data_IF_017264251408
#
_entry.id   IF_017264251408
#
_cell.length_a   1.000
_cell.length_b   1.000
_cell.length_c   1.000
_cell.angle_alpha   90.00
_cell.angle_beta   90.00
_cell.angle_gamma   90.00
#
_symmetry.space_group_name_H-M   'P 1'
#
loop_
_entity.id
_entity.type
_entity.pdbx_description
1 polymer ?
#
# COMPACT_ATOMS: atom_id res chain seq x y z
N UNK A 1 25.94 -24.91 -2.58
CA UNK A 1 26.18 -23.89 -1.31
C UNK A 1 25.00 -24.33 -0.64
N UNK A 2 24.77 -25.12 0.61
CA UNK A 2 23.37 -25.09 1.56
C UNK A 2 24.33 -24.71 3.13
N UNK A 3 23.72 -23.55 3.54
CA UNK A 3 24.31 -23.57 4.89
C UNK A 3 23.06 -23.97 5.84
N UNK A 4 24.18 -24.94 6.90
CA UNK A 4 23.22 -25.67 7.62
C UNK A 4 23.02 -24.72 8.95
N UNK A 5 22.30 -24.91 9.74
CA UNK A 5 21.41 -24.78 11.09
C UNK A 5 21.76 -23.09 12.05
N UNK A 6 20.35 -22.08 11.31
CA UNK A 6 19.81 -21.82 12.10
C UNK A 6 18.23 -21.87 11.94
N UNK A 7 18.36 -22.50 13.70
CA UNK A 7 16.58 -22.23 13.84
C UNK A 7 16.06 -20.98 13.98
N UNK A 8 15.62 -19.81 12.75
CA UNK A 8 15.53 -18.51 13.06
C UNK A 8 13.82 -18.81 13.65
N UNK A 9 13.69 -18.66 15.08
CA UNK A 9 12.41 -18.59 15.82
C UNK A 9 12.49 -16.74 15.07
N UNK A 10 11.68 -16.51 14.21
CA UNK A 10 11.28 -15.23 13.47
C UNK A 10 9.92 -14.96 14.25
N UNK A 11 10.52 -13.54 14.96
CA UNK A 11 9.18 -13.27 15.56
C UNK A 11 8.12 -12.98 14.80
N UNK A 12 6.69 -13.74 14.68
CA UNK A 12 5.69 -13.18 13.67
C UNK A 12 5.92 -13.30 12.38
N UNK A 13 4.77 -13.33 11.83
CA UNK A 13 4.81 -13.71 10.16
C UNK A 13 5.30 -12.35 10.15
N UNK A 14 6.59 -12.98 8.76
CA UNK A 14 7.16 -11.62 7.76
C UNK A 14 5.97 -11.28 6.74
N UNK A 15 6.31 -9.77 6.42
CA UNK A 15 5.61 -9.82 4.73
C UNK A 15 6.20 -8.84 4.38
N UNK A 16 6.64 -8.93 2.96
CA UNK A 16 6.62 -7.71 1.78
C UNK A 16 5.72 -6.48 2.09
N UNK A 17 5.85 -4.92 1.77
CA UNK A 17 5.07 -4.51 1.48
C UNK A 17 5.34 -3.16 0.32
N UNK A 18 4.67 -3.53 -0.59
CA UNK A 18 5.17 -2.13 -1.69
C UNK A 18 3.87 -0.93 -1.65
N UNK A 19 4.26 0.23 -2.10
CA UNK A 19 3.30 1.14 -1.99
C UNK A 19 3.60 1.82 -3.39
N UNK A 20 2.64 2.26 -3.99
CA UNK A 20 2.71 3.41 -5.32
C UNK A 20 1.87 4.17 -4.57
N UNK A 21 2.41 6.06 -5.04
CA UNK A 21 2.28 7.09 -4.45
C UNK A 21 1.78 8.30 -5.73
N UNK A 22 0.74 8.81 -5.56
CA UNK A 22 0.57 9.98 -6.52
C UNK A 22 0.36 11.30 -5.83
N UNK A 23 0.63 12.28 -6.75
CA UNK A 23 0.94 13.82 -6.32
C UNK A 23 -0.20 14.17 -6.32
N UNK A 24 -0.61 15.11 -4.98
CA UNK A 24 -2.11 15.07 -4.55
C UNK A 24 -1.59 17.17 -4.05
N UNK A 25 -2.72 18.07 -3.75
CA UNK A 25 -2.67 19.09 -2.74
C UNK A 25 -2.00 19.68 -3.98
N UNK A 26 -2.39 21.41 -3.97
CA UNK A 26 -2.00 22.37 -4.50
C UNK A 26 -0.56 22.41 -5.34
N UNK A 27 -0.69 22.47 -6.59
CA UNK A 27 1.04 22.11 -7.32
C UNK A 27 1.63 20.79 -7.18
N UNK A 28 0.69 19.85 -6.56
CA UNK A 28 0.94 17.97 -6.52
C UNK A 28 2.20 18.12 -5.61
N UNK A 29 2.99 18.78 -4.44
CA UNK A 29 4.57 18.09 -3.67
C UNK A 29 4.08 17.13 -2.70
N UNK A 30 2.57 16.68 -3.29
CA UNK A 30 2.17 15.87 -1.70
C UNK A 30 2.21 14.43 -2.25
N UNK A 31 3.20 13.61 -1.93
CA UNK A 31 2.86 12.06 -2.40
C UNK A 31 1.71 11.61 -1.28
N UNK A 32 0.97 11.06 -1.89
CA UNK A 32 -0.45 10.20 -1.32
C UNK A 32 -0.41 8.72 -1.74
N UNK A 33 -0.58 7.63 -1.35
CA UNK A 33 -0.80 6.46 -1.25
C UNK A 33 -1.89 6.75 -2.40
N UNK A 34 -1.50 5.27 -3.34
CA UNK A 34 -2.70 5.32 -4.62
C UNK A 34 -2.62 3.73 -4.42
N UNK A 35 -1.73 2.69 -4.37
CA UNK A 35 -1.92 1.64 -4.29
C UNK A 35 -1.59 0.88 -3.21
N UNK A 36 -1.49 -0.40 -2.36
CA UNK A 36 -0.63 -0.79 -1.86
C UNK A 36 -1.27 -2.45 -1.64
N UNK A 37 0.11 -3.07 -1.58
CA UNK A 37 0.44 -4.39 -2.07
C UNK A 37 1.09 -5.48 -1.02
N UNK A 38 1.09 -5.96 -0.30
CA UNK A 38 1.17 -6.83 0.87
C UNK A 38 1.75 -8.39 0.51
N UNK A 39 2.73 -9.07 0.52
CA UNK A 39 3.06 -10.33 0.20
C UNK A 39 3.76 -11.27 1.26
N UNK A 40 3.46 -12.50 1.59
CA UNK A 40 3.86 -13.65 2.80
C UNK A 40 5.07 -13.44 2.10
N UNK A 41 6.12 -14.59 3.30
CA UNK A 41 7.55 -14.81 2.95
C UNK A 41 7.08 -15.85 1.80
N UNK A 42 6.41 -17.23 1.28
CA UNK A 42 5.84 -17.67 0.00
C UNK A 42 5.51 -17.24 -0.92
N UNK A 43 5.40 -16.16 -1.09
CA UNK A 43 5.36 -15.01 -2.08
C UNK A 43 3.44 -14.93 -2.80
N UNK A 44 2.91 -15.65 -1.85
CA UNK A 44 0.98 -15.46 -1.81
C UNK A 44 1.08 -13.65 -1.40
N UNK A 45 0.38 -13.23 -2.27
CA UNK A 45 -0.35 -11.90 -2.38
C UNK A 45 -1.62 -11.62 -1.15
N UNK A 46 -1.32 -11.40 -0.02
CA UNK A 46 -2.30 -11.22 1.29
C UNK A 46 -3.23 -10.02 1.18
N UNK A 47 -2.63 -8.88 0.26
CA UNK A 47 -3.33 -7.65 -0.17
C UNK A 47 -2.78 -6.90 -0.96
N UNK A 48 -4.04 -6.10 -2.36
CA UNK A 48 -3.28 -6.10 -3.15
C UNK A 48 -4.34 -4.82 -3.65
N UNK A 49 -4.76 -3.60 -3.41
CA UNK A 49 -5.82 -2.45 -3.92
C UNK A 49 -5.15 -1.26 -3.93
N UNK A 50 -6.05 -0.84 -4.94
CA UNK A 50 -6.16 0.70 -5.14
C UNK A 50 -6.88 1.85 -4.36
N UNK A 51 -6.09 2.68 -3.89
CA UNK A 51 -6.24 3.36 -2.46
C UNK A 51 -6.69 5.02 -3.12
N UNK A 52 -7.88 5.66 -2.90
CA UNK A 52 -8.17 6.65 -3.40
C UNK A 52 -7.47 7.40 -2.29
N UNK A 53 -6.75 8.67 -2.70
CA UNK A 53 -5.98 9.82 -1.73
C UNK A 53 -7.17 10.22 -0.76
N UNK A 54 -6.90 11.07 0.32
CA UNK A 54 -7.97 11.83 0.75
C UNK A 54 -8.21 13.15 0.01
N UNK A 55 -7.17 13.83 -0.35
CA UNK A 55 -6.61 15.20 -1.53
C UNK A 55 -6.42 14.27 -2.90
N UNK A 56 -7.61 15.24 -3.48
CA UNK A 56 -7.28 15.53 -5.14
C UNK A 56 -6.34 14.87 -6.16
N UNK A 57 -6.07 14.29 -6.93
CA UNK A 57 -5.10 14.09 -7.64
C UNK A 57 -4.46 14.71 -8.72
N UNK A 58 -3.43 15.19 -8.60
CA UNK A 58 -2.95 16.62 -10.06
C UNK A 58 -2.24 16.05 -10.53
N UNK A 59 -1.32 15.16 -10.23
CA UNK A 59 -0.58 14.37 -11.09
C UNK A 59 -0.18 13.06 -10.53
N UNK A 60 -0.64 11.98 -11.52
CA UNK A 60 -0.32 10.71 -11.17
C UNK A 60 0.94 9.86 -11.56
N UNK A 61 2.04 10.15 -12.08
CA UNK A 61 3.38 10.11 -11.62
C UNK A 61 3.49 8.54 -12.53
N UNK A 62 2.25 8.45 -13.60
CA UNK A 62 2.31 7.22 -14.34
C UNK A 62 3.39 6.89 -14.85
N UNK A 63 4.91 7.23 -15.20
CA UNK A 63 5.93 6.37 -15.72
C UNK A 63 6.51 5.95 -14.64
N UNK A 64 6.39 6.58 -13.67
CA UNK A 64 6.57 5.82 -12.54
C UNK A 64 5.87 5.11 -11.72
N UNK A 65 4.91 5.37 -11.03
CA UNK A 65 3.37 4.65 -10.27
C UNK A 65 3.16 3.78 -10.96
N UNK A 66 3.00 3.46 -12.27
CA UNK A 66 2.13 3.30 -12.97
C UNK A 66 0.46 3.16 -13.39
N UNK A 67 0.02 4.52 -12.13
CA UNK A 67 -1.15 4.29 -11.86
C UNK A 67 -1.95 5.67 -12.88
N UNK A 68 -3.17 4.91 -13.04
CA UNK A 68 -4.05 6.13 -13.75
C UNK A 68 -5.06 6.12 -13.30
N UNK A 69 -6.07 7.38 -14.09
CA UNK A 69 -6.89 7.87 -13.95
C UNK A 69 -8.47 6.84 -13.50
N UNK A 70 -7.98 5.71 -14.59
CA UNK A 70 -9.12 4.45 -14.50
C UNK A 70 -8.87 3.97 -13.30
N UNK A 71 -7.72 3.60 -12.75
CA UNK A 71 -7.64 2.96 -11.43
C UNK A 71 -8.14 3.08 -10.03
N UNK A 72 -8.61 4.51 -10.17
CA UNK A 72 -9.21 5.65 -9.35
C UNK A 72 -10.66 5.33 -9.42
N UNK A 73 -11.47 4.66 -10.22
CA UNK A 73 -12.66 4.93 -10.35
C UNK A 73 -13.39 3.92 -9.26
N UNK A 74 -13.38 2.57 -8.88
CA UNK A 74 -13.46 1.75 -8.15
C UNK A 74 -12.63 1.48 -7.08
N UNK A 75 -11.47 2.75 -6.81
CA UNK A 75 -10.16 2.91 -5.78
C UNK A 75 -10.72 2.42 -4.26
N UNK A 76 -10.53 1.87 -3.32
CA UNK A 76 -10.74 1.76 -2.12
C UNK A 76 -10.52 3.40 -1.33
N UNK A 77 -11.79 3.78 -0.36
CA UNK A 77 -11.12 5.44 -0.20
C UNK A 77 -10.18 4.98 1.16
N UNK A 78 -9.35 5.77 1.58
CA UNK A 78 -8.37 5.92 2.52
C UNK A 78 -9.21 6.15 3.87
N UNK A 79 -10.09 5.94 4.13
CA UNK A 79 -11.08 6.16 5.34
C UNK A 79 -11.31 5.07 5.72
N UNK A 80 -12.10 4.26 4.69
CA UNK A 80 -12.42 2.68 5.06
C UNK A 80 -11.40 1.45 4.85
N UNK A 81 -10.27 1.36 4.26
CA UNK A 81 -8.92 1.19 3.84
C UNK A 81 -9.11 0.04 5.34
N UNK A 82 -8.60 0.97 6.30
CA UNK A 82 -8.09 0.16 7.54
C UNK A 82 -9.22 -0.95 8.49
N UNK A 83 -10.25 -0.60 7.97
CA UNK A 83 -11.63 -0.91 8.27
C UNK A 83 -12.37 -1.96 7.87
N UNK A 84 -11.46 -2.63 6.60
CA UNK A 84 -12.78 -3.74 5.85
C UNK A 84 -12.69 -5.01 6.56
N UNK A 85 -13.68 -5.74 6.66
CA UNK A 85 -14.03 -7.00 7.82
C UNK A 85 -12.95 -8.15 7.15
N UNK A 86 -13.04 -8.25 5.91
CA UNK A 86 -11.35 -9.08 5.52
C UNK A 86 -10.30 -8.57 5.65
N UNK A 87 -9.56 -7.38 5.95
CA UNK A 87 -8.45 -7.22 6.04
C UNK A 87 -7.86 -8.11 6.75
N UNK A 88 -6.95 -8.74 6.61
CA UNK A 88 -5.93 -9.84 7.57
C UNK A 88 -4.69 -9.16 8.15
N UNK A 89 -4.94 -7.89 8.16
CA UNK A 89 -3.72 -7.01 8.41
C UNK A 89 -4.67 -5.75 9.28
N UNK A 90 -4.86 -5.46 9.85
CA UNK A 90 -6.27 -4.02 10.27
C UNK A 90 -4.55 -3.04 10.69
N UNK A 91 -3.60 -4.02 11.77
CA UNK A 91 -2.67 -3.36 12.31
C UNK A 91 -1.77 -2.91 11.42
N UNK A 92 -1.44 -3.56 10.60
CA UNK A 92 -0.36 -3.42 9.30
C UNK A 92 -0.75 -2.35 8.45
N UNK A 93 -1.89 -2.16 7.81
CA UNK A 93 -2.80 -0.95 7.09
C UNK A 93 -2.69 0.06 7.57
N UNK A 94 -2.78 0.34 8.94
CA UNK A 94 -3.23 1.73 9.40
C UNK A 94 -2.56 2.27 9.16
N UNK A 95 -2.08 3.13 7.88
CA UNK A 95 -1.84 4.17 7.57
C UNK A 95 -1.77 5.21 7.93
N UNK A 96 -1.38 6.20 8.80
CA UNK A 96 -1.71 7.31 9.63
C UNK A 96 -1.44 8.49 7.85
N UNK A 97 -2.16 9.06 8.01
CA UNK A 97 -1.79 10.81 6.93
C UNK A 97 -0.66 10.93 7.54
N UNK A 98 0.35 11.07 7.02
CA UNK A 98 2.24 11.81 7.24
C UNK A 98 1.51 13.18 7.51
N UNK A 99 1.07 13.44 8.59
CA UNK A 99 0.96 15.35 8.86
C UNK A 99 1.18 16.19 7.51
N UNK A 100 -0.42 16.27 6.67
CA UNK A 100 -0.45 17.41 5.50
C UNK A 100 0.66 18.68 6.39
#
# INVERSE_FOLDING_TARGET
>A
IKCSGISLKFPGKMVAIDCEMVGTGPKGPVSSLARCSIANYDGDVLYNEYILPPCHIVNYQTKWSGICKKHMVNATSFKTMGRRPHNPFPSLITMTPRNL
#
